data_IF_000228461164
#
_entry.id   IF_000228461164
#
_cell.length_a   1.000
_cell.length_b   1.000
_cell.length_c   1.000
_cell.angle_alpha   90.00
_cell.angle_beta   90.00
_cell.angle_gamma   90.00
#
_symmetry.space_group_name_H-M   'P 1'
#
loop_
_entity.id
_entity.type
_entity.pdbx_description
1 polymer ?
#
# COMPACT_ATOMS: atom_id res chain seq x y z
N UNK A 1 10.13 -6.66 14.55
CA UNK A 1 9.49 -7.15 12.95
C UNK A 1 9.89 -6.64 11.71
N UNK A 2 9.71 -7.17 10.47
CA UNK A 2 10.06 -6.94 9.43
C UNK A 2 9.12 -7.20 8.51
N UNK A 3 8.46 -6.37 7.42
CA UNK A 3 7.60 -6.08 6.53
C UNK A 3 8.12 -5.72 5.29
N UNK A 4 7.55 -6.61 4.37
CA UNK A 4 8.28 -6.70 3.06
C UNK A 4 6.98 -5.98 2.60
N UNK A 5 7.11 -4.94 1.28
CA UNK A 5 5.44 -4.40 0.73
C UNK A 5 6.30 -4.23 -0.90
N UNK A 6 5.09 -4.58 -1.35
CA UNK A 6 4.81 -5.09 -2.76
C UNK A 6 3.71 -3.74 -3.43
N UNK A 7 3.70 -2.71 -3.70
CA UNK A 7 2.28 -1.56 -4.55
C UNK A 7 2.50 -1.95 -6.12
N UNK A 8 1.42 -1.95 -6.88
CA UNK A 8 1.37 -1.96 -8.20
C UNK A 8 2.17 -3.00 -8.91
N UNK A 9 1.59 -4.21 -8.55
CA UNK A 9 2.60 -5.16 -9.34
C UNK A 9 2.03 -5.34 -10.59
N UNK A 10 0.59 -4.85 -10.94
CA UNK A 10 0.14 -5.21 -12.80
C UNK A 10 0.64 -5.86 -13.36
N UNK A 11 0.48 -7.58 -12.78
CA UNK A 11 0.93 -9.02 -13.14
C UNK A 11 2.11 -9.05 -12.53
N UNK A 12 3.26 -8.74 -12.80
CA UNK A 12 4.90 -8.50 -12.10
C UNK A 12 5.10 -9.06 -10.97
N UNK A 13 4.23 -10.59 -10.84
CA UNK A 13 4.69 -11.22 -9.53
C UNK A 13 4.98 -13.01 -9.87
N UNK A 14 6.14 -13.15 -9.44
CA UNK A 14 5.97 -14.83 -9.93
C UNK A 14 7.46 -15.63 -9.16
N UNK A 15 7.38 -16.52 -9.51
CA UNK A 15 8.16 -17.31 -8.72
C UNK A 15 9.30 -16.96 -8.24
N UNK A 16 10.16 -16.15 -8.79
CA UNK A 16 11.77 -15.53 -8.59
C UNK A 16 10.88 -14.36 -7.31
N UNK A 17 9.87 -13.77 -7.00
CA UNK A 17 9.21 -13.16 -5.85
C UNK A 17 9.20 -13.77 -5.01
N UNK A 18 8.55 -15.18 -4.92
CA UNK A 18 8.43 -16.22 -3.97
C UNK A 18 9.43 -16.89 -3.56
N UNK A 19 10.60 -17.08 -4.68
CA UNK A 19 11.97 -17.61 -3.92
C UNK A 19 12.97 -16.31 -3.26
N UNK A 20 12.28 -15.50 -3.27
CA UNK A 20 12.96 -14.63 -3.04
C UNK A 20 12.50 -14.44 -1.49
N UNK A 21 11.45 -14.25 -1.34
CA UNK A 21 10.51 -14.54 -0.09
C UNK A 21 10.72 -15.56 1.37
N UNK A 22 11.15 -16.33 0.42
CA UNK A 22 12.09 -17.25 0.92
C UNK A 22 13.33 -17.24 1.57
N UNK A 23 14.25 -16.44 1.15
CA UNK A 23 15.00 -16.54 1.06
C UNK A 23 15.47 -14.85 2.31
N UNK A 24 13.98 -14.08 2.19
CA UNK A 24 14.42 -12.76 3.06
C UNK A 24 13.73 -13.09 4.42
N UNK A 25 12.03 -14.23 4.35
CA UNK A 25 11.71 -14.32 5.38
C UNK A 25 11.05 -12.92 6.58
N UNK A 26 10.11 -12.24 5.67
CA UNK A 26 9.87 -11.37 6.62
C UNK A 26 8.34 -11.98 7.52
N UNK A 27 8.63 -10.91 8.74
CA UNK A 27 7.33 -11.04 9.62
C UNK A 27 5.69 -11.31 8.79
N UNK A 28 5.74 -10.44 7.89
CA UNK A 28 4.35 -10.35 6.66
C UNK A 28 5.04 -9.76 5.83
N UNK A 29 3.80 -9.68 4.95
CA UNK A 29 3.94 -8.86 3.38
C UNK A 29 2.70 -8.17 3.22
N UNK A 30 2.63 -7.17 2.90
CA UNK A 30 1.86 -6.25 2.41
C UNK A 30 2.13 -6.20 0.52
N UNK A 31 0.59 -6.25 0.10
CA UNK A 31 -0.23 -6.06 -1.41
C UNK A 31 -0.30 -4.50 -1.52
N UNK A 32 -0.18 -3.99 -1.87
CA UNK A 32 -0.80 -2.55 -2.11
C UNK A 32 -1.25 -2.26 -3.88
N UNK A 33 -2.41 -2.81 -4.18
CA UNK A 33 -3.33 -2.95 -5.09
C UNK A 33 -2.58 -3.18 -6.19
N UNK A 34 -3.55 -2.34 -7.33
CA UNK A 34 -3.49 -2.97 -8.92
C UNK A 34 -2.40 -4.17 -8.98
N UNK A 35 -3.05 -5.50 -8.38
CA UNK A 35 -2.32 -6.51 -8.36
C UNK A 35 -2.03 -7.32 -10.03
N UNK A 36 -3.12 -7.17 -10.95
CA UNK A 36 -3.39 -7.72 -12.07
C UNK A 36 -4.73 -7.40 -13.21
N UNK A 37 -5.27 -6.39 -13.00
CA UNK A 37 -6.25 -6.34 -13.74
C UNK A 37 -7.49 -6.86 -13.58
N UNK A 38 -7.81 -7.43 -12.16
CA UNK A 38 -8.66 -8.69 -12.16
C UNK A 38 -8.28 -10.37 -12.95
N UNK A 39 -6.86 -10.36 -13.24
CA UNK A 39 -6.71 -12.04 -12.96
C UNK A 39 -6.96 -12.99 -11.31
N UNK A 40 -7.37 -14.02 -11.52
CA UNK A 40 -8.25 -14.67 -10.32
C UNK A 40 -7.08 -15.54 -10.33
N UNK A 41 -5.89 -15.32 -11.00
CA UNK A 41 -4.57 -16.74 -10.98
C UNK A 41 -3.84 -15.70 -10.14
N UNK A 42 -3.22 -14.87 -10.37
CA UNK A 42 -2.81 -14.12 -9.48
C UNK A 42 -3.36 -13.66 -8.30
N UNK A 43 -4.60 -13.31 -7.85
CA UNK A 43 -5.52 -13.13 -7.00
C UNK A 43 -5.19 -14.74 -6.03
N UNK A 44 -5.47 -15.69 -6.51
CA UNK A 44 -4.99 -17.04 -5.90
C UNK A 44 -4.24 -17.33 -5.22
N UNK A 45 -2.78 -17.18 -6.03
CA UNK A 45 -1.26 -17.50 -6.01
C UNK A 45 -0.98 -16.32 -4.83
N UNK A 46 -1.25 -15.23 -4.73
CA UNK A 46 -1.02 -14.36 -3.50
C UNK A 46 -1.68 -15.10 -2.01
N UNK A 47 -2.90 -15.42 -2.20
CA UNK A 47 -3.64 -15.75 -1.08
C UNK A 47 -2.92 -17.28 -1.27
N UNK A 48 -2.37 -17.77 -1.62
CA UNK A 48 -1.74 -18.88 -1.29
C UNK A 48 -0.19 -19.47 -0.53
N UNK A 49 0.17 -17.97 -0.83
CA UNK A 49 1.31 -17.35 0.23
C UNK A 49 1.89 -18.13 1.57
N UNK A 50 2.75 -19.03 1.92
CA UNK A 50 2.85 -19.26 3.26
C UNK A 50 3.05 -18.45 4.52
N UNK A 51 2.59 -17.28 3.93
CA UNK A 51 3.09 -16.24 5.18
C UNK A 51 1.92 -14.91 5.34
N UNK A 52 1.91 -14.31 6.56
CA UNK A 52 0.95 -13.51 7.09
C UNK A 52 0.93 -12.66 6.09
N UNK A 53 -0.40 -12.53 4.85
CA UNK A 53 -0.28 -11.66 4.29
C UNK A 53 -1.42 -10.94 4.11
N UNK A 54 -1.34 -9.56 3.87
CA UNK A 54 -2.82 -8.44 3.94
C UNK A 54 -2.76 -7.61 2.73
N UNK A 55 -3.82 -7.40 2.22
CA UNK A 55 -4.08 -7.13 0.55
C UNK A 55 -5.22 -5.57 0.96
N UNK A 56 -4.71 -4.88 0.16
CA UNK A 56 -5.60 -3.56 -0.36
C UNK A 56 -5.85 -3.76 -2.27
N UNK A 57 -7.11 -3.93 -2.64
CA UNK A 57 -7.27 -3.61 -4.27
C UNK A 57 -6.68 -2.63 -4.46
N UNK A 58 -6.45 -2.21 -5.76
CA UNK A 58 -6.59 -1.09 -6.62
C UNK A 58 -7.40 -0.63 -7.72
N UNK A 59 -7.66 0.28 -8.58
CA UNK A 59 -8.64 0.67 -9.51
C UNK A 59 -8.23 0.01 -10.61
N UNK A 60 -6.96 -0.90 -10.73
CA UNK A 60 -7.34 -1.56 -11.69
C UNK A 60 -7.85 -3.14 -11.48
N UNK A 61 -7.80 -3.79 -10.45
CA UNK A 61 -8.17 -4.99 -9.50
C UNK A 61 -9.58 -5.51 -9.96
N UNK A 62 -10.80 -4.21 -10.18
CA UNK A 62 -12.06 -4.44 -10.26
C UNK A 62 -12.39 -4.64 -12.13
N UNK A 63 -11.19 -4.98 -12.56
CA UNK A 63 -10.96 -5.73 -14.12
C UNK A 63 -12.07 -4.35 -15.26
N UNK A 64 -12.59 -5.09 -16.26
CA UNK A 64 -13.83 -4.32 -16.96
C UNK A 64 -14.94 -4.84 -16.78
N UNK A 65 -15.38 -5.74 -15.82
CA UNK A 65 -16.64 -5.88 -14.91
C UNK A 65 -17.18 -4.74 -13.90
N UNK A 66 -18.40 -4.36 -14.51
CA UNK A 66 -19.06 -3.29 -13.83
C UNK A 66 -19.99 -3.68 -13.10
N UNK A 67 -20.61 -5.03 -12.97
CA UNK A 67 -21.33 -5.98 -12.07
C UNK A 67 -21.34 -6.19 -11.01
N UNK A 68 -19.54 -6.03 -10.13
CA UNK A 68 -19.08 -6.54 -9.48
C UNK A 68 -18.59 -7.64 -9.38
N UNK A 69 -19.34 -8.76 -10.21
CA UNK A 69 -19.09 -10.59 -10.48
C UNK A 69 -17.24 -11.03 -9.83
N UNK A 70 -16.87 -10.51 -10.71
CA UNK A 70 -15.14 -10.55 -10.79
C UNK A 70 -14.49 -10.35 -9.19
N UNK A 71 -14.88 -8.94 -9.06
CA UNK A 71 -14.71 -8.34 -7.56
C UNK A 71 -15.29 -9.09 -6.51
N UNK A 72 -16.40 -9.87 -6.67
CA UNK A 72 -16.50 -10.96 -5.67
C UNK A 72 -15.84 -12.37 -5.61
N UNK A 73 -15.39 -12.69 -6.69
CA UNK A 73 -14.93 -13.77 -6.96
C UNK A 73 -13.50 -13.58 -6.37
N UNK A 74 -13.21 -12.42 -6.68
CA UNK A 74 -11.64 -12.25 -5.38
C UNK A 74 -11.28 -12.15 -4.60
N UNK A 75 -12.37 -11.47 -4.23
CA UNK A 75 -12.99 -11.35 -2.37
C UNK A 75 -12.88 -12.55 -1.73
N UNK A 76 -13.49 -13.33 -2.61
CA UNK A 76 -13.24 -15.28 -1.94
C UNK A 76 -12.53 -15.71 -2.20
N UNK A 77 -11.57 -15.33 -3.39
CA UNK A 77 -10.26 -15.68 -3.15
C UNK A 77 -9.35 -15.67 -2.32
N UNK A 78 -9.25 -14.15 -1.78
CA UNK A 78 -8.52 -13.81 -0.79
C UNK A 78 -8.60 -13.57 0.64
N UNK A 79 -10.05 -14.18 0.70
CA UNK A 79 -10.38 -13.98 1.68
C UNK A 79 -10.31 -13.22 3.00
N UNK A 80 -9.74 -13.27 4.48
CA UNK A 80 -9.12 -12.60 5.39
C UNK A 80 -8.02 -12.17 5.00
N UNK A 81 -7.28 -12.17 3.72
CA UNK A 81 -6.17 -11.44 3.40
C UNK A 81 -6.17 -10.19 2.78
N UNK A 82 -7.90 -10.04 2.43
CA UNK A 82 -7.92 -7.94 2.35
C UNK A 82 -8.91 -7.78 3.31
N UNK A 83 -7.88 -6.48 3.92
CA UNK A 83 -8.34 -6.13 4.66
C UNK A 83 -9.23 -4.59 4.77
N UNK A 84 -9.77 -4.44 3.41
CA UNK A 84 -10.15 -3.34 3.23
C UNK A 84 -11.32 -2.80 4.30
N UNK A 85 -11.70 -1.30 4.72
CA UNK A 85 -12.57 -1.07 5.95
C UNK A 85 -12.40 -1.85 6.89
N UNK A 86 -11.66 -2.88 7.39
CA UNK A 86 -11.48 -3.53 8.35
C UNK A 86 -10.48 -3.85 8.78
N UNK A 87 -9.42 -4.97 9.69
CA UNK A 87 -8.33 -5.08 10.13
C UNK A 87 -8.05 -6.28 9.43
N UNK A 88 -6.80 -6.88 8.95
CA UNK A 88 -6.07 -8.16 9.00
C UNK A 88 -4.94 -8.18 10.44
N UNK A 89 -5.57 -9.31 11.36
CA UNK A 89 -5.09 -9.52 12.52
C UNK A 89 -4.34 -10.45 12.77
N UNK A 90 -3.27 -11.06 13.39
CA UNK A 90 -2.81 -12.58 13.55
C UNK A 90 -2.65 -13.16 14.78
N UNK A 91 -2.72 -14.13 15.23
CA UNK A 91 -2.70 -14.22 17.06
C UNK A 91 -1.02 -14.44 17.14
N UNK A 92 -0.27 -14.86 16.11
CA UNK A 92 1.02 -15.04 16.07
C UNK A 92 2.25 -13.62 16.14
N UNK A 93 1.64 -13.02 15.41
CA UNK A 93 2.17 -11.49 15.36
C UNK A 93 1.90 -10.52 15.90
N UNK A 94 2.24 -9.37 16.56
CA UNK A 94 2.12 -8.08 17.19
C UNK A 94 1.91 -7.12 16.19
N UNK A 95 0.77 -7.44 15.18
CA UNK A 95 0.29 -6.45 14.13
C UNK A 95 -0.61 -6.55 13.92
N UNK A 96 -1.40 -5.12 13.61
CA UNK A 96 -2.93 -5.12 12.99
C UNK A 96 -2.53 -4.42 11.78
N UNK A 97 -3.27 -4.56 10.64
CA UNK A 97 -3.07 -3.97 9.75
C UNK A 97 -4.70 -3.15 9.11
N UNK A 98 -4.90 -2.19 9.23
CA UNK A 98 -5.88 -1.08 9.51
C UNK A 98 -5.96 -1.06 7.76
N UNK A 99 -7.23 -1.54 6.95
CA UNK A 99 -6.92 -1.27 5.21
C UNK A 99 -8.37 -0.05 5.69
N UNK A 100 -7.81 0.64 4.75
CA UNK A 100 -8.77 2.16 3.89
C UNK A 100 -9.43 1.87 2.95
N UNK A 101 -10.15 2.58 2.08
CA UNK A 101 -11.09 2.30 1.22
C UNK A 101 -10.35 1.52 0.12
N UNK A 102 -10.98 0.34 -0.80
CA UNK A 102 -10.32 -0.71 -1.66
C UNK A 102 -11.19 0.30 -3.23
N UNK A 103 -9.65 -0.10 -4.16
CA UNK A 103 -10.69 0.14 -5.33
C UNK A 103 -10.48 1.84 -5.91
N UNK A 104 -10.02 2.01 -4.87
CA UNK A 104 -10.03 4.01 -4.89
C UNK A 104 -9.02 4.14 -6.32
N UNK A 105 -9.41 5.10 -7.19
CA UNK A 105 -8.31 5.74 -8.37
C UNK A 105 -8.47 7.04 -8.15
N UNK A 106 -7.80 7.80 -6.90
CA UNK A 106 -7.68 8.52 -6.33
C UNK A 106 -8.59 10.17 -6.45
N UNK A 107 -8.04 11.07 -6.27
CA UNK A 107 -8.81 12.16 -6.82
C UNK A 107 -9.97 12.56 -6.14
N UNK A 108 -10.12 12.50 -4.75
CA UNK A 108 -10.96 12.56 -3.55
C UNK A 108 -12.05 11.30 -3.37
N UNK A 109 -13.77 12.01 -2.89
CA UNK A 109 -14.03 10.14 -3.13
C UNK A 109 -15.19 9.96 -3.98
N UNK A 110 -14.86 8.65 -4.27
CA UNK A 110 -15.57 8.44 -5.38
C UNK A 110 -15.87 6.92 -5.52
N UNK A 111 -16.88 5.78 -5.51
CA UNK A 111 -16.74 4.44 -5.75
C UNK A 111 -16.97 4.28 -7.31
N UNK A 112 -16.50 3.07 -7.42
CA UNK A 112 -16.84 2.53 -8.89
C UNK A 112 -18.30 1.69 -9.36
N UNK A 113 -18.78 1.72 -10.55
CA UNK A 113 -19.80 0.98 -9.98
C UNK A 113 -20.05 -0.59 -9.64
N UNK A 114 -18.66 -1.43 -9.74
CA UNK A 114 -18.37 -2.77 -9.29
C UNK A 114 -18.61 -1.97 -8.10
N UNK A 115 -17.68 -1.27 -7.55
CA UNK A 115 -17.40 -1.37 -5.82
C UNK A 115 -18.91 -1.03 -5.24
N UNK A 116 -19.59 -0.13 -5.55
CA UNK A 116 -21.01 0.38 -5.03
C UNK A 116 -21.80 -1.35 -5.03
N UNK A 117 -21.96 -1.89 -6.44
CA UNK A 117 -22.55 -2.97 -6.64
C UNK A 117 -22.27 -4.57 -5.61
N UNK A 118 -21.27 -4.54 -5.37
CA UNK A 118 -20.48 -5.58 -4.04
C UNK A 118 -20.97 -4.81 -2.36
N UNK A 119 -20.42 -3.53 -2.32
CA UNK A 119 -20.17 -3.20 -1.08
C UNK A 119 -21.64 -2.25 -0.71
N UNK A 120 -22.55 -2.28 -1.97
CA UNK A 120 -23.62 -1.27 -1.66
C UNK A 120 -23.01 0.32 -1.70
N UNK A 121 -23.87 1.22 -1.51
CA UNK A 121 -23.82 2.86 -1.71
C UNK A 121 -23.00 2.76 -0.31
N UNK A 122 -21.73 3.61 -0.34
CA UNK A 122 -20.96 4.35 0.65
C UNK A 122 -20.79 5.24 0.78
N UNK A 123 -21.23 6.28 1.70
CA UNK A 123 -20.93 7.78 1.45
C UNK A 123 -19.55 7.84 2.08
N UNK A 124 -18.82 9.28 1.84
CA UNK A 124 -17.64 9.53 2.54
C UNK A 124 -17.49 9.54 4.19
N UNK A 125 -18.74 9.91 5.03
CA UNK A 125 -18.64 9.54 6.23
C UNK A 125 -18.65 8.34 6.60
N UNK A 126 -19.53 7.12 6.01
CA UNK A 126 -19.45 6.14 5.91
C UNK A 126 -18.24 5.19 6.04
N UNK A 127 -17.32 5.81 4.90
CA UNK A 127 -16.31 5.50 4.26
C UNK A 127 -15.03 5.81 5.87
N UNK A 128 -14.85 7.07 6.46
CA UNK A 128 -14.07 7.63 7.16
C UNK A 128 -14.13 6.67 8.52
N UNK A 129 -15.48 6.49 8.72
CA UNK A 129 -16.08 5.93 10.09
C UNK A 129 -15.76 4.40 10.00
N UNK A 130 -15.92 3.79 9.48
CA UNK A 130 -15.35 2.31 8.77
C UNK A 130 -13.72 2.39 8.92
N UNK A 131 -12.69 3.15 8.77
CA UNK A 131 -11.48 3.35 8.58
C UNK A 131 -11.41 4.28 10.57
N UNK A 132 -12.05 4.58 10.61
CA UNK A 132 -12.14 5.07 12.16
C UNK A 132 -11.85 4.02 13.49
N UNK A 133 -12.91 3.40 12.74
CA UNK A 133 -13.66 2.44 13.50
C UNK A 133 -12.39 0.85 13.68
N UNK A 134 -11.98 0.64 12.49
CA UNK A 134 -10.65 -0.20 12.58
C UNK A 134 -9.64 0.10 12.93
N UNK A 135 -9.17 1.24 12.71
CA UNK A 135 -8.14 2.16 13.59
C UNK A 135 -8.30 1.90 15.30
N UNK A 136 -9.44 2.47 15.90
CA UNK A 136 -9.88 2.26 17.00
C UNK A 136 -9.65 0.77 17.17
N UNK A 137 -9.87 -0.14 16.25
CA UNK A 137 -9.69 -1.72 17.44
C UNK A 137 -7.86 -2.16 17.48
N UNK A 138 -7.15 -1.43 17.02
CA UNK A 138 -5.46 -1.79 17.03
C UNK A 138 -5.04 -1.61 18.41
N UNK A 139 -4.35 -2.84 19.09
CA UNK A 139 -4.12 -2.89 20.38
C UNK A 139 -3.09 -1.65 20.72
N UNK A 140 -2.96 -1.12 21.36
CA UNK A 140 -2.14 0.19 21.99
C UNK A 140 -0.23 -0.35 21.92
N UNK A 141 -0.19 -0.97 22.37
CA UNK A 141 1.55 -1.89 22.07
C UNK A 141 1.73 -2.44 20.78
N UNK A 142 0.53 -2.48 19.90
CA UNK A 142 1.00 -2.85 18.54
C UNK A 142 1.19 -1.54 17.62
N UNK A 143 1.78 -1.66 16.28
CA UNK A 143 2.03 -0.48 15.71
C UNK A 143 0.79 -0.04 15.34
N UNK A 144 0.43 1.01 14.77
CA UNK A 144 -1.08 1.43 13.91
C UNK A 144 -0.60 1.80 12.50
N UNK A 145 -0.55 0.73 11.99
CA UNK A 145 -0.20 0.61 10.12
C UNK A 145 -1.48 0.96 9.32
N UNK A 146 -1.61 1.89 8.18
CA UNK A 146 -3.00 1.88 7.45
C UNK A 146 -2.59 1.82 6.30
N UNK A 147 -2.76 0.62 5.46
CA UNK A 147 -2.98 0.33 3.94
C UNK A 147 -3.61 0.63 3.53
N UNK A 148 -3.65 1.76 1.90
CA UNK A 148 -4.35 2.21 1.34
C UNK A 148 -3.90 2.49 0.22
N UNK A 149 -4.92 1.99 -1.77
CA UNK A 149 -4.53 1.89 -2.71
C UNK A 149 -4.03 3.32 -2.97
N UNK A 150 -4.36 4.42 -2.65
CA UNK A 150 -4.46 5.53 -3.18
C UNK A 150 -4.01 6.68 -1.66
N UNK A 151 -2.87 7.29 -1.92
CA UNK A 151 -2.33 7.88 -0.75
C UNK A 151 -3.42 9.15 0.02
N UNK A 152 -3.61 9.58 1.02
CA UNK A 152 -4.52 10.36 1.42
C UNK A 152 -4.23 11.78 0.68
N UNK A 153 -5.50 12.79 0.30
CA UNK A 153 -5.42 13.93 0.32
C UNK A 153 -4.62 14.98 0.91
N UNK A 154 -3.57 16.09 0.25
CA UNK A 154 -3.02 16.82 1.01
C UNK A 154 -1.72 16.32 0.74
N UNK A 155 -1.35 15.51 -0.20
CA UNK A 155 0.00 15.22 -0.49
C UNK A 155 0.26 15.16 -1.87
N UNK A 156 -0.84 16.01 -2.26
CA UNK A 156 -0.32 16.01 -4.30
C UNK A 156 0.17 17.78 -4.69
N UNK A 157 0.94 18.43 -3.97
CA UNK A 157 0.89 19.73 -4.24
C UNK A 157 1.13 19.73 -5.82
N UNK A 158 2.44 18.89 -6.04
CA UNK A 158 3.04 19.17 -7.16
C UNK A 158 3.41 17.58 -8.72
N UNK A 159 3.59 17.53 -9.00
CA UNK A 159 3.82 15.96 -10.54
C UNK A 159 4.43 15.05 -9.92
N UNK A 160 5.92 15.52 -8.64
CA UNK A 160 6.50 14.88 -7.62
C UNK A 160 6.38 14.47 -6.77
N UNK A 161 4.90 14.81 -6.33
CA UNK A 161 4.33 14.91 -5.12
C UNK A 161 3.89 13.54 -4.26
N UNK A 162 4.07 12.85 -3.45
CA UNK A 162 3.54 11.28 -3.16
C UNK A 162 2.07 11.11 -4.26
N UNK A 163 1.03 12.13 -4.04
CA UNK A 163 -0.22 11.81 -4.56
C UNK A 163 -0.36 12.80 -5.47
N UNK A 164 0.67 13.66 -6.08
CA UNK A 164 0.44 14.26 -7.23
C UNK A 164 0.18 14.00 -8.36
N UNK A 165 -1.15 14.51 -9.37
CA UNK A 165 -1.06 13.67 -10.72
C UNK A 165 -0.04 14.45 -11.64
N UNK A 166 0.13 13.47 -12.32
CA UNK A 166 1.66 13.51 -13.40
C UNK A 166 1.48 13.66 -14.91
N UNK A 167 0.30 12.65 -15.27
CA UNK A 167 -0.09 12.48 -16.64
C UNK A 167 -1.24 13.40 -17.66
N UNK A 168 -1.67 14.56 -16.53
CA UNK A 168 -2.45 16.11 -17.24
C UNK A 168 -2.20 16.81 -16.11
N UNK A 169 -1.89 18.07 -17.09
CA UNK A 169 -1.82 19.34 -16.83
C UNK A 169 -3.05 20.16 -16.33
N UNK A 170 -2.66 21.22 -15.20
CA UNK A 170 -1.99 21.48 -14.32
C UNK A 170 -1.77 20.09 -13.39
N UNK A 171 -1.03 19.98 -12.34
CA UNK A 171 -0.64 19.16 -11.62
C UNK A 171 -1.77 19.43 -10.77
N UNK A 172 -2.27 18.51 -10.00
CA UNK A 172 -3.21 18.17 -8.96
C UNK A 172 -3.08 17.35 -7.92
N UNK A 173 -3.86 17.58 -6.63
CA UNK A 173 -3.68 16.29 -5.57
C UNK A 173 -4.47 15.43 -6.03
N UNK A 174 -4.52 13.99 -6.05
CA UNK A 174 -4.95 12.60 -6.69
C UNK A 174 -5.27 12.11 -5.45
N UNK A 175 -5.08 12.48 -4.31
CA UNK A 175 -5.15 11.62 -3.11
C UNK A 175 -6.87 11.39 -2.78
N UNK A 176 -6.72 10.33 -1.51
CA UNK A 176 -8.37 9.78 -1.10
C UNK A 176 -8.39 11.01 0.15
N UNK A 177 -9.70 11.48 -0.19
CA UNK A 177 -10.19 12.27 0.93
C UNK A 177 -10.91 12.28 2.27
N UNK A 178 -11.66 10.21 2.32
CA UNK A 178 -11.87 10.14 3.28
C UNK A 178 -10.55 9.61 4.02
N UNK A 179 -9.90 9.07 3.56
CA UNK A 179 -8.38 8.66 4.09
C UNK A 179 -7.70 9.59 4.63
N UNK A 180 -7.28 10.66 3.89
CA UNK A 180 -7.41 11.85 4.36
C UNK A 180 -7.55 12.91 6.07
N UNK A 181 -9.30 12.81 5.49
CA UNK A 181 -9.84 12.81 7.14
C UNK A 181 -9.95 11.95 7.93
N UNK A 182 -9.69 10.31 7.63
CA UNK A 182 -10.29 9.51 9.06
C UNK A 182 -8.26 10.01 9.33
N UNK A 183 -6.92 10.19 9.14
CA UNK A 183 -6.23 10.00 9.54
C UNK A 183 -5.68 11.40 10.31
N UNK A 184 -6.57 12.25 9.82
CA UNK A 184 -6.57 13.96 10.68
C UNK A 184 -7.56 13.61 11.96
N UNK A 185 -8.39 12.58 11.82
CA UNK A 185 -9.27 12.52 13.10
C UNK A 185 -8.56 10.77 14.16
N UNK A 186 -8.17 10.61 13.83
CA UNK A 186 -7.75 8.91 14.92
C UNK A 186 -6.46 10.10 15.02
N UNK A 187 -5.77 10.70 14.48
CA UNK A 187 -4.22 11.52 15.01
C UNK A 187 -4.83 12.15 16.42
N UNK A 188 -6.22 12.52 16.22
CA UNK A 188 -6.85 12.98 18.37
C UNK A 188 -6.07 12.27 19.38
N UNK A 189 -6.11 11.17 18.96
CA UNK A 189 -6.52 9.78 20.03
C UNK A 189 -5.14 9.06 19.94
N UNK A 190 -4.63 9.41 19.02
CA UNK A 190 -3.45 8.14 18.29
C UNK A 190 -2.88 8.32 16.85
N UNK A 191 -1.84 8.85 16.92
CA UNK A 191 -1.17 9.11 15.43
C UNK A 191 -0.30 8.44 14.93
N UNK A 192 -1.17 7.65 13.75
CA UNK A 192 -0.23 6.00 12.93
C UNK A 192 1.38 6.31 12.81
N UNK A 193 1.94 5.39 12.87
CA UNK A 193 2.83 5.31 12.88
C UNK A 193 3.30 4.71 11.52
N UNK A 194 2.49 4.44 10.46
CA UNK A 194 3.10 3.89 8.75
C UNK A 194 1.97 4.21 7.95
N UNK A 195 1.67 4.90 7.37
CA UNK A 195 0.44 4.96 5.94
C UNK A 195 1.14 4.13 5.27
N UNK A 196 1.36 3.41 4.15
CA UNK A 196 1.51 2.70 2.79
C UNK A 196 0.27 2.68 2.26
N UNK A 197 0.91 3.12 0.99
CA UNK A 197 -0.14 2.98 -0.41
C UNK A 197 0.83 3.09 -1.51
N UNK A 198 0.12 3.07 -2.74
CA UNK A 198 0.57 3.02 -4.05
C UNK A 198 -0.19 4.01 -4.61
N UNK A 199 -0.51 3.42 -6.11
CA UNK A 199 -1.37 3.63 -7.39
C UNK A 199 -0.36 4.67 -7.96
N UNK A 200 0.42 5.86 -7.80
CA UNK A 200 1.09 7.35 -7.99
C UNK A 200 2.67 6.40 -8.26
N UNK A 201 2.59 5.66 -9.48
CA UNK A 201 4.09 5.15 -9.90
C UNK A 201 5.13 6.36 -9.14
N UNK A 202 6.32 5.55 -9.15
CA UNK A 202 7.62 5.95 -8.32
C UNK A 202 8.01 7.17 -10.20
N UNK A 203 8.14 5.95 -11.12
CA UNK A 203 8.51 6.77 -12.06
C UNK A 203 7.00 8.08 -12.64
N UNK A 204 7.92 9.15 -13.15
CA UNK A 204 6.70 10.17 -13.32
C UNK A 204 6.02 9.86 -14.71
N UNK A 205 5.16 9.69 -15.65
CA UNK A 205 4.62 9.57 -16.75
C UNK A 205 5.19 10.49 -17.67
N UNK A 206 4.76 11.79 -17.05
CA UNK A 206 5.43 12.73 -18.13
C UNK A 206 6.76 13.36 -17.59
N UNK A 207 7.76 13.45 -18.19
CA UNK A 207 8.97 14.16 -18.21
C UNK A 207 10.17 12.61 -18.06
N UNK A 208 11.47 13.29 -17.43
CA UNK A 208 12.26 12.43 -16.56
C UNK A 208 12.19 12.72 -14.94
N UNK A 209 12.11 11.83 -14.54
CA UNK A 209 12.15 11.97 -12.80
C UNK A 209 11.10 11.18 -12.49
N UNK A 210 11.50 11.17 -10.96
CA UNK A 210 11.05 10.24 -9.92
C UNK A 210 10.21 11.04 -8.93
N UNK A 211 8.84 10.33 -8.59
CA UNK A 211 8.04 10.92 -6.99
C UNK A 211 8.91 10.86 -6.07
N UNK A 212 8.53 11.51 -5.02
CA UNK A 212 8.73 11.34 -3.83
C UNK A 212 8.29 10.49 -2.77
N UNK A 213 8.80 9.22 -2.77
CA UNK A 213 8.09 7.76 -2.70
C UNK A 213 8.22 7.69 -0.79
N UNK A 214 8.15 9.17 0.27
CA UNK A 214 8.13 9.02 1.60
C UNK A 214 7.83 10.63 1.72
N UNK A 215 7.02 10.93 2.87
CA UNK A 215 6.96 12.02 3.46
C UNK A 215 6.09 11.92 4.74
N UNK A 216 6.92 12.69 5.72
CA UNK A 216 6.81 12.58 7.00
C UNK A 216 5.52 13.72 7.51
N UNK A 217 4.72 13.92 8.15
CA UNK A 217 3.84 14.58 8.70
C UNK A 217 4.60 15.86 10.15
N UNK A 218 3.98 16.45 10.28
CA UNK A 218 4.13 16.81 11.83
C UNK A 218 4.10 16.59 12.83
N UNK A 219 3.22 15.65 12.97
CA UNK A 219 2.71 14.53 13.90
C UNK A 219 3.62 13.24 14.14
N UNK A 220 4.72 13.11 12.85
CA UNK A 220 5.46 12.15 12.96
C UNK A 220 5.04 11.31 11.91
N UNK A 221 4.05 10.85 11.58
CA UNK A 221 3.43 10.19 10.31
C UNK A 221 4.11 10.03 9.20
N UNK A 222 4.86 8.46 8.81
CA UNK A 222 5.42 8.18 8.09
C UNK A 222 4.13 7.93 6.50
N UNK A 223 4.67 8.38 5.70
CA UNK A 223 3.41 8.41 4.51
C UNK A 223 4.03 7.53 3.18
N UNK A 224 4.49 6.51 3.53
CA UNK A 224 5.49 5.60 2.10
C UNK A 224 4.67 5.26 1.01
N UNK A 225 4.74 5.99 -0.02
CA UNK A 225 4.30 5.25 -1.74
C UNK A 225 5.27 3.90 -2.09
N UNK A 226 4.88 2.75 -2.25
CA UNK A 226 5.20 1.74 -2.39
C UNK A 226 4.89 1.57 -4.10
N UNK A 227 4.47 2.41 -5.12
CA UNK A 227 3.93 2.32 -6.05
C UNK A 227 5.94 2.01 -7.53
N UNK A 228 6.77 1.42 -7.07
CA UNK A 228 7.17 1.05 -8.15
C UNK A 228 6.91 0.31 -9.04
N UNK A 229 7.18 1.05 -10.58
CA UNK A 229 6.42 0.28 -11.85
C UNK A 229 7.84 0.80 -12.27
N UNK A 230 8.19 -0.31 -13.26
CA UNK A 230 8.20 -1.35 -12.93
C UNK A 230 9.28 -2.25 -11.77
N UNK A 231 8.25 -3.29 -11.30
CA UNK A 231 9.04 -3.65 -10.08
C UNK A 231 10.49 -4.76 -9.94
N UNK A 232 10.36 -5.02 -11.73
CA UNK A 232 11.43 -5.88 -12.12
C UNK A 232 12.34 -5.15 -13.21
N UNK A 233 13.58 -5.65 -13.11
CA UNK A 233 14.18 -5.51 -14.27
C UNK A 233 15.33 -5.69 -14.27
N UNK A 234 16.32 -5.41 -14.76
CA UNK A 234 17.87 -6.06 -15.08
C UNK A 234 19.04 -4.89 -14.34
N UNK A 235 20.14 -5.70 -13.58
CA UNK A 235 21.33 -4.51 -13.40
C UNK A 235 22.26 -4.61 -14.83
N UNK A 236 22.94 -3.84 -14.56
CA UNK A 236 24.31 -3.49 -15.51
C UNK A 236 24.74 -5.04 -15.82
N UNK A 237 24.48 -6.18 -15.31
CA UNK A 237 25.42 -7.12 -15.61
C UNK A 237 24.15 -8.26 -16.31
N UNK A 238 22.87 -7.43 -16.45
CA UNK A 238 22.07 -7.98 -16.99
C UNK A 238 21.05 -9.62 -16.52
N UNK A 239 21.34 -9.56 -15.01
CA UNK A 239 20.73 -10.08 -13.46
C UNK A 239 19.19 -9.37 -13.91
N UNK A 240 18.41 -10.73 -13.03
CA UNK A 240 17.18 -9.99 -12.52
C UNK A 240 17.52 -9.31 -11.39
N UNK A 241 16.54 -8.24 -11.29
CA UNK A 241 16.09 -7.52 -9.80
C UNK A 241 15.24 -7.38 -9.81
N UNK A 242 14.49 -7.44 -8.48
CA UNK A 242 12.99 -7.48 -7.93
C UNK A 242 12.76 -6.14 -6.66
N UNK A 243 11.95 -5.40 -7.09
CA UNK A 243 12.06 -4.43 -5.94
C UNK A 243 11.07 -4.56 -4.82
N UNK A 244 11.55 -4.55 -3.78
CA UNK A 244 10.46 -4.21 -2.51
C UNK A 244 10.45 -3.09 -1.64
N UNK A 245 9.24 -2.37 -1.30
CA UNK A 245 9.72 -1.55 0.17
C UNK A 245 9.54 -2.13 1.02
N UNK A 246 10.48 -1.40 2.06
CA UNK A 246 10.76 -2.71 3.49
C UNK A 246 10.08 -1.33 4.65
N UNK A 247 9.97 -2.25 5.83
CA UNK A 247 10.07 -1.12 6.94
C UNK A 247 10.16 -2.32 8.34
N UNK A 248 10.56 -1.75 9.00
CA UNK A 248 10.84 -2.27 10.36
C UNK A 248 10.32 -1.23 11.24
N UNK A 249 10.07 -2.61 12.67
CA UNK A 249 9.50 -1.86 13.61
C UNK A 249 10.43 -2.82 15.09
N UNK A 250 10.32 -1.89 15.69
CA UNK A 250 11.06 -2.17 17.18
C UNK A 250 9.61 -1.90 18.15
N UNK A 251 9.02 -3.00 18.24
CA UNK A 251 7.51 -3.02 19.04
C UNK A 251 6.76 -1.96 18.22
N UNK A 252 6.06 -1.14 18.66
CA UNK A 252 5.24 -0.35 18.15
C UNK A 252 5.84 0.44 17.07
N UNK A 253 7.07 1.14 17.39
CA UNK A 253 8.34 2.49 16.73
C UNK A 253 8.85 1.51 15.32
N UNK A 254 8.32 2.56 14.61
CA UNK A 254 9.01 2.60 12.79
C UNK A 254 10.73 2.79 13.18
N UNK A 255 11.52 2.38 13.01
CA UNK A 255 12.69 2.16 13.09
C UNK A 255 13.46 2.18 11.84
N UNK A 256 12.84 1.73 10.37
CA UNK A 256 13.64 1.45 9.28
C UNK A 256 12.86 1.77 7.80
N UNK A 257 12.60 2.59 7.51
CA UNK A 257 11.84 2.29 6.12
C UNK A 257 13.41 2.33 4.65
N UNK A 258 13.13 1.53 3.76
CA UNK A 258 13.99 1.69 2.78
C UNK A 258 13.02 1.06 1.39
N UNK A 259 13.58 1.61 -0.03
CA UNK A 259 12.96 1.01 -1.06
C UNK A 259 14.49 -0.23 -1.27
N UNK A 260 14.15 -1.58 -2.10
CA UNK A 260 15.25 -2.36 -1.51
C UNK A 260 15.28 -2.99 -2.96
N UNK A 261 16.52 -3.32 -3.74
CA UNK A 261 16.49 -4.46 -4.94
C UNK A 261 17.30 -5.11 -4.96
N UNK A 262 17.03 -6.49 -5.10
CA UNK A 262 17.48 -7.93 -4.74
C UNK A 262 17.43 -8.47 -5.80
N UNK A 263 18.66 -9.36 -6.06
CA UNK A 263 18.48 -10.50 -7.38
C UNK A 263 17.54 -11.95 -6.66
N UNK A 264 17.16 -12.68 -7.23
CA UNK A 264 16.13 -13.73 -6.80
C UNK A 264 16.81 -14.69 -5.56
N UNK A 265 18.33 -14.81 -5.61
CA UNK A 265 19.39 -15.76 -5.11
C UNK A 265 19.16 -14.75 -3.43
N UNK A 266 18.55 -13.83 -3.32
CA UNK A 266 18.57 -12.76 -2.32
C UNK A 266 19.53 -12.11 -1.75
N UNK A 267 20.62 -11.47 -3.60
CA UNK A 267 21.42 -10.77 -2.83
C UNK A 267 20.71 -9.17 -3.13
N UNK A 268 21.28 -8.57 -2.12
CA UNK A 268 20.66 -6.58 -1.81
C UNK A 268 21.62 -6.26 -3.11
N UNK A 269 21.00 -5.62 -3.83
CA UNK A 269 22.08 -5.07 -4.86
C UNK A 269 22.11 -3.59 -4.89
N UNK A 270 21.00 -2.48 -4.22
CA UNK A 270 20.44 -1.40 -4.42
C UNK A 270 19.68 -1.58 -2.86
N UNK A 271 20.02 -0.35 -2.15
CA UNK A 271 19.20 0.31 -0.97
C UNK A 271 18.83 1.58 -1.36
N UNK A 272 17.78 1.94 -1.16
CA UNK A 272 17.45 3.50 -1.18
C UNK A 272 16.88 3.85 0.25
N UNK A 273 17.28 4.17 1.12
CA UNK A 273 16.83 4.66 2.53
C UNK A 273 16.10 5.82 2.75
N UNK A 274 14.97 5.37 3.23
CA UNK A 274 13.94 6.99 3.43
C UNK A 274 14.14 7.45 4.91
N UNK A 275 14.58 8.19 4.86
CA UNK A 275 15.01 8.53 6.33
C UNK A 275 13.85 9.09 7.24
N UNK A 276 13.74 8.23 8.37
CA UNK A 276 12.97 8.66 9.54
C UNK A 276 13.82 9.44 10.29
N UNK A 277 13.98 10.52 10.23
CA UNK A 277 14.48 11.60 10.98
C UNK A 277 14.51 11.67 12.65
N UNK A 278 15.75 12.12 13.03
CA UNK A 278 15.01 11.58 14.72
C UNK A 278 13.98 12.84 14.95
N UNK A 279 13.65 13.06 15.90
CA UNK A 279 12.20 14.07 15.93
C UNK A 279 13.26 15.48 16.14
N UNK A 280 13.14 16.08 15.51
CA UNK A 280 13.48 17.60 15.74
C UNK A 280 13.09 18.20 17.12
N UNK A 281 14.43 18.41 18.29
CA UNK A 281 14.01 18.68 19.09
C UNK A 281 13.97 20.37 19.32
N UNK A 282 12.84 20.91 19.76
CA UNK A 282 12.33 21.97 20.05
C UNK A 282 12.72 23.04 19.52
#
# INVERSE_FOLDING_TARGET
MRIAIAGDLHGAWGDADEQLLDRLQPDAVLFVGDLSDGDLRLTRRIASLPYRVAVIFGNHDRGSDKSGGLLRQQLVLLGDCHCAWGVRRWDDLALTVVGARPFSAGGGFHLSKAVEAVYGPVTLNQSVDRILAAAASVPSEEPLLVLAHCGPTGLGSDPDSPCGRDWKSPAIDWGDQDLSIALDRMAVTRIPDLVVFGHMHHALKRGSGYRKSLLRDRRGTAYVNAACVPRSGLDAEGRSLLHWSWAEFSGSCLTHLSHRWYTPDGALRHQESLPLDAPLQC
#
